data_IF_643381548253
#
_entry.id   IF_643381548253
#
_cell.length_a   1.000
_cell.length_b   1.000
_cell.length_c   1.000
_cell.angle_alpha   90.00
_cell.angle_beta   90.00
_cell.angle_gamma   90.00
#
_symmetry.space_group_name_H-M   'P 1'
#
loop_
_entity.id
_entity.type
_entity.pdbx_description
1 polymer ?
#
# COMPACT_ATOMS: atom_id res chain seq x y z
N UNK A 1 9.29 4.12 6.66
CA UNK A 1 8.19 5.63 6.23
C UNK A 1 7.22 5.05 6.54
N UNK A 2 6.05 6.03 6.59
CA UNK A 2 4.66 6.18 6.84
C UNK A 2 3.95 6.90 6.02
N UNK A 3 2.61 6.63 5.79
CA UNK A 3 2.13 7.76 4.54
C UNK A 3 0.82 6.92 4.67
N UNK A 4 -0.13 7.91 4.13
CA UNK A 4 -1.80 7.26 4.49
C UNK A 4 -1.74 7.01 2.45
N UNK A 5 -2.54 6.55 2.34
CA UNK A 5 -3.01 5.95 0.94
C UNK A 5 -4.79 5.84 0.50
N UNK A 6 -5.16 6.05 -0.72
CA UNK A 6 -6.66 5.87 -0.99
C UNK A 6 -6.58 5.30 -1.99
N UNK A 7 -7.50 3.71 -2.25
CA UNK A 7 -7.14 3.23 -3.92
C UNK A 7 -8.50 2.91 -4.21
N UNK A 8 -9.04 3.92 -5.13
CA UNK A 8 -10.52 3.79 -5.55
C UNK A 8 -11.33 2.79 -6.30
N UNK A 9 -10.19 2.10 -7.02
CA UNK A 9 -10.88 0.68 -7.73
C UNK A 9 -9.86 -0.50 -7.29
N UNK A 10 -10.66 -1.55 -7.76
CA UNK A 10 -9.50 -2.58 -8.05
C UNK A 10 -8.73 -2.32 -8.77
N UNK A 11 -8.05 -2.11 -9.66
CA UNK A 11 -7.27 -1.45 -11.01
C UNK A 11 -5.42 -0.75 -10.38
N UNK A 12 -6.47 0.20 -9.04
CA UNK A 12 -5.84 0.91 -8.46
C UNK A 12 -4.67 -0.01 -7.12
N UNK A 13 -5.86 -1.34 -6.76
CA UNK A 13 -5.57 -2.02 -5.85
C UNK A 13 -4.47 -2.87 -6.60
N UNK A 14 -4.45 -3.50 -7.54
CA UNK A 14 -3.42 -4.51 -8.95
C UNK A 14 -1.93 -3.14 -8.80
N UNK A 15 -2.07 -2.71 -8.82
CA UNK A 15 -1.83 -1.53 -9.11
C UNK A 15 -0.33 -1.37 -8.25
N UNK A 16 -1.03 -0.79 -7.07
CA UNK A 16 -0.51 -0.79 -5.62
C UNK A 16 0.44 -2.25 -5.20
N UNK A 17 -0.40 -3.31 -5.58
CA UNK A 17 0.47 -4.39 -5.11
C UNK A 17 1.66 -4.92 -6.01
N UNK A 18 1.31 -4.44 -7.05
CA UNK A 18 2.95 -4.42 -8.10
C UNK A 18 4.01 -3.72 -8.19
N UNK A 19 3.68 -2.28 -7.75
CA UNK A 19 4.65 -1.58 -6.85
C UNK A 19 5.37 -2.25 -5.65
N UNK A 20 4.30 -2.73 -4.71
CA UNK A 20 4.89 -3.56 -3.23
C UNK A 20 5.61 -4.57 -3.50
N UNK A 21 5.19 -5.43 -4.26
CA UNK A 21 6.00 -6.76 -4.89
C UNK A 21 7.34 -6.69 -4.97
N UNK A 22 7.13 -5.01 -6.12
CA UNK A 22 8.77 -4.82 -6.67
C UNK A 22 9.92 -4.23 -5.22
N UNK A 23 9.04 -3.48 -4.50
CA UNK A 23 10.06 -3.42 -3.30
C UNK A 23 10.53 -4.34 -2.43
N UNK A 24 11.82 -3.69 -2.07
CA UNK A 24 13.11 -5.38 -1.22
C UNK A 24 12.41 -5.34 0.16
N UNK A 25 11.75 -4.52 0.96
CA UNK A 25 11.38 -4.27 2.34
C UNK A 25 9.91 -4.84 2.40
N UNK A 26 9.72 -4.92 3.32
CA UNK A 26 8.45 -5.28 3.79
C UNK A 26 6.97 -4.09 3.82
N UNK A 27 6.07 -4.39 3.14
CA UNK A 27 4.92 -3.17 2.78
C UNK A 27 3.74 -3.67 4.05
N UNK A 28 3.52 -3.20 4.65
CA UNK A 28 2.63 -3.27 5.63
C UNK A 28 1.05 -2.80 5.42
N UNK A 29 -0.19 -2.85 4.85
CA UNK A 29 -0.92 -1.97 5.39
C UNK A 29 -2.21 -2.06 6.45
N UNK A 30 -2.55 -1.00 6.97
CA UNK A 30 -2.85 -0.98 8.29
C UNK A 30 -4.60 -0.16 7.86
N UNK A 31 -5.74 -0.59 8.73
CA UNK A 31 -6.68 0.04 8.76
C UNK A 31 -7.62 -0.67 10.24
N UNK A 32 -7.59 0.47 11.07
CA UNK A 32 -8.21 -0.03 12.08
C UNK A 32 -7.69 -0.65 13.14
N UNK A 33 -8.19 -1.97 13.68
CA UNK A 33 -6.96 -2.97 14.27
C UNK A 33 -6.76 -4.07 12.95
N UNK A 34 -6.70 -3.59 11.81
CA UNK A 34 -5.91 -4.88 11.00
C UNK A 34 -4.90 -4.48 10.05
N UNK A 35 -3.69 -5.46 9.85
CA UNK A 35 -2.80 -5.25 9.57
C UNK A 35 -2.82 -6.40 8.54
N UNK A 36 -2.21 -5.42 7.20
CA UNK A 36 -2.28 -7.19 5.91
C UNK A 36 -0.69 -6.66 5.20
N UNK A 37 -0.01 -7.95 4.71
CA UNK A 37 0.91 -8.24 3.38
C UNK A 37 0.65 -6.82 2.44
N UNK A 38 0.92 -5.75 2.29
CA UNK A 38 0.70 -5.04 0.94
C UNK A 38 1.23 -5.75 -0.35
N UNK A 39 1.84 -6.77 -0.15
CA UNK A 39 2.29 -7.45 -1.35
C UNK A 39 1.01 -8.73 -1.67
N UNK A 40 0.26 -8.82 -0.77
CA UNK A 40 -1.37 -9.55 -1.01
C UNK A 40 -2.12 -9.08 -1.60
N UNK A 41 -2.43 -8.88 -2.97
CA UNK A 41 -3.38 -8.85 -3.28
C UNK A 41 -5.11 -8.71 -2.99
N UNK A 42 -5.01 -10.15 -2.26
CA UNK A 42 -6.21 -10.85 -1.75
C UNK A 42 -6.27 -9.77 -0.46
N UNK A 43 -5.27 -10.10 0.32
CA UNK A 43 -5.19 -9.31 1.24
C UNK A 43 -6.09 -7.77 1.15
N UNK A 44 -5.42 -7.19 0.30
CA UNK A 44 -5.74 -5.70 -0.46
C UNK A 44 -6.88 -5.42 -0.91
N UNK A 45 -7.33 -6.57 -1.70
CA UNK A 45 -8.84 -6.15 -1.95
C UNK A 45 -10.09 -6.14 -0.66
N UNK A 46 -9.08 -7.48 0.29
CA UNK A 46 -10.14 -8.04 1.19
C UNK A 46 -10.26 -6.72 2.88
N UNK A 47 -9.43 -6.07 2.80
CA UNK A 47 -9.01 -4.55 3.38
C UNK A 47 -10.15 -3.43 2.71
N UNK A 48 -10.65 -3.71 1.37
CA UNK A 48 -11.13 -2.87 0.72
C UNK A 48 -10.53 -1.86 -0.22
N UNK A 49 -11.39 -1.35 -0.93
CA UNK A 49 -11.12 0.01 -1.52
C UNK A 49 -12.16 1.07 -1.26
N UNK A 50 -11.47 1.94 -1.74
CA UNK A 50 -12.55 3.26 -0.92
C UNK A 50 -12.75 3.81 0.01
N UNK A 51 -10.87 3.06 0.84
CA UNK A 51 -10.84 3.21 2.12
C UNK A 51 -9.73 3.84 2.34
N UNK A 52 -9.17 4.89 3.25
CA UNK A 52 -7.61 5.19 3.62
C UNK A 52 -7.23 4.24 4.41
N UNK A 53 -6.02 3.96 4.43
CA UNK A 53 -5.15 3.26 4.43
C UNK A 53 -3.37 3.67 5.14
N UNK A 54 -2.93 3.39 6.55
CA UNK A 54 -1.69 3.35 6.25
C UNK A 54 -1.07 2.30 5.92
N UNK A 55 -0.05 2.73 4.96
CA UNK A 55 1.26 2.30 4.67
C UNK A 55 2.66 2.38 5.37
N UNK A 56 3.03 1.00 6.06
CA UNK A 56 4.43 1.15 6.55
C UNK A 56 5.33 0.62 5.71
N UNK A 57 6.86 0.83 6.04
CA UNK A 57 7.38 0.65 4.78
C UNK A 57 8.63 -0.03 5.84
N UNK A 58 8.89 -0.75 6.30
CA UNK A 58 10.17 -1.50 6.82
C UNK A 58 11.21 -0.70 6.32
N UNK A 59 11.86 -1.08 4.95
CA UNK A 59 13.47 -0.11 5.14
C UNK A 59 13.18 1.32 4.39
N UNK A 60 14.47 1.70 5.00
CA UNK A 60 14.36 3.55 4.98
C UNK A 60 14.84 3.70 3.43
N UNK A 61 14.80 3.22 2.59
CA UNK A 61 15.75 3.90 1.56
C UNK A 61 14.89 3.12 -0.43
N UNK A 62 14.10 3.02 0.15
CA UNK A 62 12.88 2.43 -1.12
C UNK A 62 11.97 3.84 -1.90
N UNK A 63 13.09 4.40 -2.07
CA UNK A 63 12.55 5.99 -2.93
C UNK A 63 11.57 5.69 -3.96
N UNK A 64 11.81 4.42 -4.62
CA UNK A 64 11.04 3.47 -5.79
C UNK A 64 9.84 3.33 -5.44
N UNK A 65 9.94 2.52 -4.39
CA UNK A 65 7.87 2.47 -4.35
C UNK A 65 7.19 3.58 -4.27
N UNK A 66 7.74 4.40 -2.78
CA UNK A 66 6.91 5.43 -2.69
C UNK A 66 6.40 6.62 -3.92
N UNK A 67 7.40 7.05 -4.98
CA UNK A 67 7.50 7.59 -6.11
C UNK A 67 5.93 6.57 -6.92
N UNK A 68 6.15 5.32 -6.90
CA UNK A 68 5.29 4.66 -7.75
C UNK A 68 3.78 4.54 -7.25
N UNK A 69 3.53 4.86 -6.19
CA UNK A 69 2.50 4.88 -5.16
C UNK A 69 1.76 6.31 -5.16
N UNK A 70 2.78 7.17 -5.35
CA UNK A 70 2.53 8.77 -4.72
C UNK A 70 1.10 8.86 -5.26
N UNK A 71 0.41 8.77 -6.44
CA UNK A 71 -0.84 9.36 -7.30
C UNK A 71 -1.84 8.55 -6.07
N UNK A 72 -1.75 7.58 -5.60
CA UNK A 72 -2.83 7.58 -4.19
C UNK A 72 -2.47 8.00 -2.89
N UNK A 73 -1.41 8.33 -2.74
CA UNK A 73 -1.31 9.27 -1.16
C UNK A 73 -1.91 10.10 -0.94
N UNK A 74 -2.65 10.49 0.09
CA UNK A 74 -3.30 11.37 0.44
C UNK A 74 -2.82 11.56 1.63
N UNK A 75 -3.10 13.06 2.38
CA UNK A 75 -3.59 14.30 2.97
C UNK A 75 -3.40 13.63 4.79
#
# INVERSE_FOLDING_TARGET
MKFKILLENTQDAEEFVNAASKCGGDIDLHSGVVYIDGKSLLGVLAMGVKREMDVYVSEHSDSGFFNAVKKFVVA
#
